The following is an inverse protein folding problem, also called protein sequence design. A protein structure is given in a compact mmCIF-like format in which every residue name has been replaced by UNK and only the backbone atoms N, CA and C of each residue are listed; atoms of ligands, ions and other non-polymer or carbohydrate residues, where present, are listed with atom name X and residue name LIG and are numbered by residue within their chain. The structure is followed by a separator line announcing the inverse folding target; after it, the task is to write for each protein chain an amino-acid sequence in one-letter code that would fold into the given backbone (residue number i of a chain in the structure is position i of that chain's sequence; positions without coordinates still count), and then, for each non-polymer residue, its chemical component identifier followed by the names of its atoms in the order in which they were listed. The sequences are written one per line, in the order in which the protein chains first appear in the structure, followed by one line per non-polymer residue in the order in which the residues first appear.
data_IF_538494200797
#
_entry.id   IF_538494200797
#
_cell.length_a   1.000
_cell.length_b   1.000
_cell.length_c   1.000
_cell.angle_alpha   90.00
_cell.angle_beta   90.00
_cell.angle_gamma   90.00
#
_symmetry.space_group_name_H-M   'P 1'
#
loop_
_entity.id
_entity.type
_entity.pdbx_description
1 polymer ?
#
# COMPACT_ATOMS: atom_id res chain seq x y z
N UNK A 1 7.88 -14.01 -4.33
CA UNK A 1 7.64 -13.74 -6.05
C UNK A 1 8.22 -14.61 -6.68
N UNK A 2 7.11 -14.97 -7.70
CA UNK A 2 7.24 -16.54 -8.62
C UNK A 2 8.15 -15.50 -9.94
N UNK A 3 8.90 -16.25 -10.90
CA UNK A 3 9.44 -16.21 -12.11
C UNK A 3 8.34 -15.50 -12.76
N UNK A 4 7.06 -15.69 -13.06
CA UNK A 4 6.25 -15.49 -13.68
C UNK A 4 5.69 -13.87 -13.39
N UNK A 5 5.37 -13.78 -11.86
CA UNK A 5 4.81 -12.19 -11.66
C UNK A 5 6.37 -11.54 -11.79
N UNK A 6 7.42 -11.79 -11.92
CA UNK A 6 8.59 -10.86 -11.81
C UNK A 6 8.40 -11.13 -13.33
N UNK A 7 8.38 -11.63 -14.00
CA UNK A 7 8.55 -11.25 -15.11
C UNK A 7 6.97 -10.16 -15.73
N UNK A 8 6.37 -10.44 -15.32
CA UNK A 8 4.65 -9.29 -15.32
C UNK A 8 5.26 -7.51 -15.45
N UNK A 9 5.85 -7.81 -13.76
CA UNK A 9 6.39 -7.06 -12.97
C UNK A 9 7.06 -5.98 -13.81
N UNK A 10 7.89 -6.54 -14.51
CA UNK A 10 9.19 -5.97 -15.04
C UNK A 10 8.84 -5.45 -16.64
N UNK A 11 7.96 -6.31 -16.89
CA UNK A 11 7.09 -5.24 -18.40
C UNK A 11 6.92 -4.23 -18.06
N UNK A 12 6.15 -4.08 -16.53
CA UNK A 12 5.30 -2.61 -16.34
C UNK A 12 6.34 -1.54 -16.14
N UNK A 13 6.13 -0.44 -16.98
CA UNK A 13 6.83 0.99 -17.10
C UNK A 13 6.40 2.23 -16.26
N UNK A 14 5.15 1.57 -15.23
CA UNK A 14 4.15 2.57 -14.40
C UNK A 14 3.50 2.11 -13.88
N UNK A 15 2.94 3.14 -12.46
CA UNK A 15 2.54 2.50 -11.51
C UNK A 15 0.88 2.43 -12.33
N UNK A 16 0.47 2.83 -13.10
CA UNK A 16 -0.47 2.82 -13.66
C UNK A 16 -0.86 0.92 -14.46
N UNK A 17 0.66 0.83 -15.07
CA UNK A 17 0.90 -0.59 -15.70
C UNK A 17 0.95 -1.60 -14.77
N UNK A 18 1.73 -1.46 -13.76
CA UNK A 18 1.59 -2.26 -12.54
C UNK A 18 0.29 -2.90 -11.98
N UNK A 19 -0.95 -1.61 -12.09
CA UNK A 19 -1.98 -2.25 -11.00
C UNK A 19 -3.04 -2.89 -12.47
N UNK A 20 -2.91 -2.02 -13.53
CA UNK A 20 -3.39 -2.73 -14.69
C UNK A 20 -2.90 -4.44 -14.91
N UNK A 21 -1.57 -4.59 -14.75
CA UNK A 21 -1.41 -6.28 -14.61
C UNK A 21 -1.69 -6.85 -13.44
N UNK A 22 -1.54 -5.85 -12.25
CA UNK A 22 -2.23 -6.98 -10.79
C UNK A 22 -3.08 -6.80 -10.88
N UNK A 23 -4.75 -6.40 -11.89
CA UNK A 23 -5.84 -6.77 -11.98
C UNK A 23 -6.21 -7.61 -12.64
N UNK A 24 -4.98 -8.24 -14.11
CA UNK A 24 -5.32 -9.14 -14.67
C UNK A 24 -4.16 -10.44 -14.28
N UNK A 25 -3.40 -10.18 -12.95
CA UNK A 25 -2.96 -11.34 -12.77
C UNK A 25 -3.49 -11.53 -11.00
N UNK A 26 -3.75 -12.71 -10.60
CA UNK A 26 -4.10 -12.70 -9.00
C UNK A 26 -3.55 -12.73 -8.16
N UNK A 27 -1.99 -13.81 -8.84
CA UNK A 27 -0.80 -14.23 -8.68
C UNK A 27 0.12 -12.66 -7.97
N UNK A 28 0.54 -12.14 -9.31
CA UNK A 28 0.95 -10.52 -8.99
C UNK A 28 0.38 -10.25 -7.42
N UNK A 29 -0.55 -10.23 -7.68
CA UNK A 29 -1.35 -8.97 -7.24
C UNK A 29 -0.89 -9.32 -5.72
N UNK A 30 -1.45 -10.84 -5.51
CA UNK A 30 -1.18 -11.38 -3.65
C UNK A 30 0.27 -11.35 -3.64
N UNK A 31 1.37 -11.32 -4.50
CA UNK A 31 2.87 -11.64 -4.30
C UNK A 31 3.57 -10.14 -4.29
N UNK A 32 2.75 -9.08 -4.64
CA UNK A 32 2.93 -7.82 -4.00
C UNK A 32 2.83 -7.45 -2.93
N UNK A 33 1.56 -7.81 -2.67
CA UNK A 33 0.67 -7.10 -1.65
C UNK A 33 1.77 -8.22 0.16
N UNK A 34 1.92 -9.55 -0.38
CA UNK A 34 2.91 -10.07 0.13
C UNK A 34 4.45 -9.59 0.52
N UNK A 35 4.89 -9.00 -1.07
CA UNK A 35 5.96 -8.39 -0.76
C UNK A 35 6.05 -6.67 0.18
N UNK A 36 5.21 -6.11 0.02
CA UNK A 36 4.70 -5.29 0.97
C UNK A 36 4.97 -4.91 2.55
N UNK A 37 3.82 -6.47 2.89
CA UNK A 37 3.32 -6.80 3.97
C UNK A 37 4.97 -6.58 4.75
N UNK A 38 5.88 -7.99 4.11
CA UNK A 38 7.18 -8.12 4.69
C UNK A 38 7.81 -7.36 5.23
N UNK A 39 7.74 -6.34 4.02
CA UNK A 39 8.70 -5.24 4.57
C UNK A 39 7.72 -4.07 5.29
N UNK A 40 6.84 -4.09 5.31
CA UNK A 40 6.51 -3.27 6.55
C UNK A 40 6.45 -3.86 8.08
N UNK A 41 6.50 -5.48 7.80
CA UNK A 41 6.96 -5.77 9.11
C UNK A 41 8.03 -5.77 9.45
N UNK A 42 9.10 -5.93 8.75
CA UNK A 42 10.63 -5.81 8.69
C UNK A 42 10.89 -4.47 9.51
N UNK A 43 10.46 -3.39 8.95
CA UNK A 43 10.48 -1.53 9.53
C UNK A 43 9.82 -2.17 10.79
N UNK A 44 8.79 -1.69 10.82
CA UNK A 44 7.91 -2.09 12.28
C UNK A 44 8.65 -2.91 13.29
N UNK A 45 9.34 -4.19 13.26
CA UNK A 45 10.07 -4.86 13.93
C UNK A 45 11.63 -4.19 14.34
N UNK A 46 11.91 -3.75 13.34
CA UNK A 46 13.38 -2.80 13.50
C UNK A 46 12.93 -1.48 14.39
N UNK A 47 11.85 -0.49 14.38
CA UNK A 47 11.57 1.05 14.85
C UNK A 47 10.97 0.56 16.19
N UNK A 48 10.43 -0.50 16.56
CA UNK A 48 9.54 -0.95 17.78
C UNK A 48 10.88 -0.89 19.04
N UNK A 49 11.88 -1.73 18.40
CA UNK A 49 13.26 -1.75 19.51
C UNK A 49 13.61 -0.35 19.44
N UNK A 50 13.42 0.62 18.67
CA UNK A 50 13.77 2.49 18.52
C UNK A 50 13.30 2.81 20.28
N UNK A 51 14.44 3.17 20.75
CA UNK A 51 14.39 4.46 21.84
C UNK A 51 14.62 5.71 21.23
N UNK A 52 13.90 6.75 21.37
CA UNK A 52 14.49 8.22 21.18
C UNK A 52 14.04 8.67 22.97
N UNK A 53 14.47 9.03 23.65
CA UNK A 53 14.82 9.97 24.97
C UNK A 53 13.45 8.88 26.17
N UNK A 54 14.64 7.47 25.83
CA UNK A 54 13.49 6.64 26.83
C UNK A 54 12.13 6.01 26.39
N UNK A 55 11.73 6.79 25.32
CA UNK A 55 9.87 6.50 24.85
C UNK A 55 10.62 5.31 23.20
N UNK A 56 9.38 4.65 23.55
CA UNK A 56 9.61 3.68 22.23
C UNK A 56 8.94 4.42 21.38
N UNK A 57 9.54 4.34 19.38
CA UNK A 57 8.34 4.71 18.90
C UNK A 57 7.05 4.22 18.29
N UNK A 58 6.34 4.97 17.40
CA UNK A 58 5.46 3.98 17.38
C UNK A 58 4.42 3.95 16.09
N UNK A 59 3.98 2.40 15.74
CA UNK A 59 4.42 1.77 14.80
C UNK A 59 2.81 1.85 14.51
N UNK A 60 2.16 2.57 13.40
CA UNK A 60 0.76 2.87 12.83
C UNK A 60 0.44 1.71 12.09
N UNK A 61 -0.99 1.30 12.15
CA UNK A 61 -1.16 0.09 11.35
C UNK A 61 -1.60 1.04 9.89
N UNK A 62 -1.66 0.21 8.50
CA UNK A 62 -2.28 0.97 7.67
C UNK A 62 -3.63 1.21 7.80
N UNK A 63 -4.12 2.00 6.72
CA UNK A 63 -5.34 2.28 6.50
C UNK A 63 -6.63 1.56 6.39
N UNK A 64 -7.10 0.80 6.63
CA UNK A 64 -8.20 -0.21 5.96
C UNK A 64 -9.16 0.51 4.86
N UNK A 65 -9.61 -0.38 3.79
CA UNK A 65 -10.85 0.18 2.42
C UNK A 65 -11.88 1.54 3.22
N UNK A 66 -11.79 1.20 4.36
CA UNK A 66 -13.11 1.69 4.80
C UNK A 66 -12.77 2.84 5.38
N UNK A 67 -11.47 3.30 6.49
CA UNK A 67 -10.87 4.19 7.10
C UNK A 67 -10.36 5.32 5.77
N UNK A 68 -10.11 4.76 4.74
CA UNK A 68 -9.98 5.67 3.42
C UNK A 68 -10.84 6.57 2.51
N UNK A 69 -12.09 5.46 2.46
CA UNK A 69 -13.33 5.95 1.98
C UNK A 69 -13.97 6.91 3.10
N UNK A 70 -13.77 6.54 3.86
CA UNK A 70 -14.43 7.75 5.44
C UNK A 70 -14.14 9.14 5.40
N UNK A 71 -12.24 9.01 5.20
CA UNK A 71 -11.48 10.04 4.95
C UNK A 71 -12.23 10.67 3.74
N UNK A 72 -11.99 10.11 2.68
CA UNK A 72 -12.64 10.91 1.32
C UNK A 72 -13.93 11.43 0.99
N UNK A 73 -14.68 10.70 1.85
CA UNK A 73 -16.56 11.43 1.95
C UNK A 73 -16.29 12.97 2.87
N UNK A 74 -15.62 12.49 4.12
CA UNK A 74 -15.49 13.24 4.69
C UNK A 74 -14.75 15.14 4.02
N UNK A 75 -13.78 14.63 3.26
CA UNK A 75 -12.95 15.88 2.23
C UNK A 75 -14.22 16.03 0.85
N UNK A 76 -14.98 15.24 0.80
CA UNK A 76 -15.86 15.31 -0.40
C UNK A 76 -17.13 16.43 -0.18
N UNK A 77 -17.20 16.31 1.41
CA UNK A 77 -17.96 17.26 2.19
C UNK A 77 -17.51 18.96 1.65
N UNK A 78 -16.11 19.27 2.16
CA UNK A 78 -15.65 20.56 1.78
C UNK A 78 -15.35 20.71 0.37
N UNK A 79 -14.63 19.67 -0.59
CA UNK A 79 -14.31 19.78 -1.96
C UNK A 79 -14.89 18.93 -2.33
N UNK A 80 -16.41 19.28 -3.58
CA UNK A 80 -16.98 18.13 -4.16
C UNK A 80 -16.50 17.33 -5.20
N UNK A 81 -14.99 18.13 -5.69
CA UNK A 81 -14.54 18.28 -6.87
C UNK A 81 -13.56 16.82 -7.08
N UNK A 82 -13.02 16.47 -5.72
CA UNK A 82 -12.19 15.13 -5.73
C UNK A 82 -13.08 13.99 -6.00
N UNK A 83 -11.97 13.32 -6.31
CA UNK A 83 -12.26 12.06 -6.76
C UNK A 83 -11.29 10.96 -6.40
N UNK A 84 -12.05 9.65 -5.52
CA UNK A 84 -11.09 8.67 -4.84
C UNK A 84 -10.26 8.21 -6.23
N UNK A 85 -10.60 7.78 -7.33
CA UNK A 85 -10.66 7.09 -8.71
C UNK A 85 -9.38 7.68 -9.52
N UNK A 86 -8.96 8.81 -8.65
CA UNK A 86 -7.84 9.84 -9.40
C UNK A 86 -6.39 9.83 -8.15
N UNK A 87 -6.63 8.84 -7.37
CA UNK A 87 -5.61 8.61 -5.67
C UNK A 87 -5.59 6.90 -5.37
N UNK A 88 -6.48 6.28 -6.03
CA UNK A 88 -6.35 4.99 -5.57
C UNK A 88 -6.16 4.08 -7.32
#
# INVERSE_FOLDING_TARGET
MSSGSEALFKMANTLDDIRKKAQESSELKSELKESITNIQNLLNDRTERLLFKDKKFRCHESANEESIAALFESISDIDSTLRIEKTT
#
